data_IF_028592271722
#
_entry.id   IF_028592271722
#
_cell.length_a   1.000
_cell.length_b   1.000
_cell.length_c   1.000
_cell.angle_alpha   90.00
_cell.angle_beta   90.00
_cell.angle_gamma   90.00
#
_symmetry.space_group_name_H-M   'P 1'
#
loop_
_entity.id
_entity.type
_entity.pdbx_description
1 polymer ?
#
# COMPACT_ATOMS: atom_id res chain seq x y z
N UNK A 1 -28.95 56.46 10.50
CA UNK A 1 -28.36 57.30 11.26
C UNK A 1 -28.79 56.50 12.73
N UNK A 2 -27.49 55.68 13.47
CA UNK A 2 -26.46 55.36 13.81
C UNK A 2 -26.69 54.32 14.52
N UNK A 3 -26.23 52.68 14.38
CA UNK A 3 -24.81 52.22 13.77
C UNK A 3 -24.05 52.42 15.74
N UNK A 4 -24.18 51.44 15.87
CA UNK A 4 -23.25 51.06 17.12
C UNK A 4 -23.26 50.89 18.49
N UNK A 5 -23.15 49.48 18.83
CA UNK A 5 -22.10 49.11 20.28
C UNK A 5 -22.73 47.88 21.10
N UNK A 6 -21.95 46.89 21.44
CA UNK A 6 -21.76 46.03 21.80
C UNK A 6 -22.72 45.14 21.47
N UNK A 7 -22.79 43.87 21.26
CA UNK A 7 -21.52 42.82 21.69
C UNK A 7 -20.89 42.83 22.89
N UNK A 8 -21.40 41.65 23.09
CA UNK A 8 -20.46 40.33 24.08
C UNK A 8 -21.06 39.63 24.20
N UNK A 9 -20.75 38.11 23.83
CA UNK A 9 -20.70 36.85 24.59
C UNK A 9 -21.71 36.22 25.69
N UNK A 10 -22.59 35.11 24.65
CA UNK A 10 -23.06 33.96 25.39
C UNK A 10 -23.07 32.53 24.39
N UNK A 11 -22.28 32.39 24.20
CA UNK A 11 -21.95 30.29 23.64
C UNK A 11 -21.29 29.82 24.89
N UNK A 12 -21.99 29.05 25.28
CA UNK A 12 -21.84 27.73 26.31
C UNK A 12 -20.93 26.96 25.48
N UNK A 13 -19.19 27.27 25.66
CA UNK A 13 -18.44 26.23 25.44
C UNK A 13 -18.33 25.14 26.21
N UNK A 14 -18.98 23.50 25.80
CA UNK A 14 -19.21 22.73 26.85
C UNK A 14 -17.68 22.25 26.81
N UNK A 15 -17.20 22.53 28.15
CA UNK A 15 -15.96 22.23 28.26
C UNK A 15 -16.07 20.30 28.79
N UNK A 16 -16.03 20.00 28.00
CA UNK A 16 -15.33 18.44 28.64
C UNK A 16 -14.27 18.12 28.95
N UNK A 17 -14.11 18.16 30.36
CA UNK A 17 -12.91 17.83 30.92
C UNK A 17 -12.24 16.02 30.40
N UNK A 18 -10.86 16.61 30.01
CA UNK A 18 -10.11 15.49 29.47
C UNK A 18 -9.38 14.04 30.58
N UNK A 19 -10.25 14.05 31.25
CA UNK A 19 -9.87 12.76 32.26
C UNK A 19 -10.78 11.37 32.09
N UNK A 20 -11.06 11.13 30.76
CA UNK A 20 -11.61 10.22 30.52
C UNK A 20 -11.44 8.98 29.31
N UNK A 21 -9.93 9.70 28.98
CA UNK A 21 -9.25 8.93 28.09
C UNK A 21 -8.40 7.84 29.09
N UNK A 22 -8.96 7.26 29.32
CA UNK A 22 -7.75 6.49 30.33
C UNK A 22 -8.44 4.84 30.09
N UNK A 23 -8.06 4.31 29.18
CA UNK A 23 -7.80 2.79 28.69
C UNK A 23 -6.56 2.98 27.55
N UNK A 24 -5.86 3.39 27.79
CA UNK A 24 -4.08 2.39 27.56
C UNK A 24 -4.13 1.41 27.95
N UNK A 25 -5.03 0.23 27.17
CA UNK A 25 -4.18 -1.16 27.39
C UNK A 25 -2.89 -1.02 27.26
N UNK A 26 -2.16 -1.21 28.89
CA UNK A 26 -1.07 -1.42 28.86
C UNK A 26 -0.29 -2.54 28.51
N UNK A 27 -0.22 -2.52 27.56
CA UNK A 27 0.38 -3.88 26.56
C UNK A 27 1.72 -4.10 27.29
N UNK A 28 1.45 -5.12 28.63
CA UNK A 28 2.64 -5.62 28.64
C UNK A 28 3.69 -6.04 27.95
N UNK A 29 4.89 -4.89 27.75
CA UNK A 29 5.92 -5.47 27.09
C UNK A 29 6.41 -6.71 27.45
N UNK A 30 5.85 -7.80 27.14
CA UNK A 30 6.52 -9.52 27.13
C UNK A 30 7.83 -9.03 27.50
N UNK A 31 8.40 -9.58 28.72
CA UNK A 31 10.18 -9.31 29.32
C UNK A 31 10.54 -9.98 28.17
N UNK A 32 11.42 -10.20 27.05
CA UNK A 32 11.78 -11.01 25.96
C UNK A 32 13.27 -11.52 26.35
N UNK A 33 12.80 -12.71 27.35
CA UNK A 33 13.89 -12.84 28.36
C UNK A 33 14.60 -14.32 26.93
N UNK A 34 14.23 -14.59 26.36
CA UNK A 34 15.57 -15.06 25.63
C UNK A 34 15.38 -15.18 24.01
N UNK A 35 16.08 -15.99 23.35
CA UNK A 35 16.80 -15.17 21.97
C UNK A 35 15.09 -15.89 20.88
N UNK A 36 14.88 -16.84 21.71
CA UNK A 36 13.93 -17.33 20.49
C UNK A 36 12.29 -16.45 21.03
N UNK A 37 12.26 -15.64 21.89
CA UNK A 37 11.24 -15.08 21.84
C UNK A 37 11.38 -13.76 21.23
N UNK A 38 13.15 -13.55 21.42
CA UNK A 38 13.13 -12.06 20.44
C UNK A 38 13.07 -12.44 18.86
N UNK A 39 13.25 -13.64 18.62
CA UNK A 39 13.26 -14.07 16.80
C UNK A 39 11.64 -13.78 17.37
N UNK A 40 10.79 -14.61 17.73
CA UNK A 40 9.61 -14.22 17.55
C UNK A 40 8.84 -13.12 17.55
N UNK A 41 9.21 -12.16 18.87
CA UNK A 41 8.98 -10.63 18.74
C UNK A 41 9.40 -10.02 17.40
N UNK A 42 10.34 -9.80 16.81
CA UNK A 42 10.50 -9.82 15.17
C UNK A 42 9.85 -10.02 14.11
N UNK A 43 9.85 -11.40 14.20
CA UNK A 43 8.96 -11.85 12.99
C UNK A 43 7.41 -11.47 13.30
N UNK A 44 6.86 -11.16 14.80
CA UNK A 44 5.66 -10.62 14.67
C UNK A 44 4.92 -9.34 14.36
N UNK A 45 6.10 -8.55 14.50
CA UNK A 45 6.06 -7.04 14.02
C UNK A 45 6.31 -6.90 12.88
N UNK A 46 7.44 -7.97 12.16
CA UNK A 46 7.30 -7.79 10.74
C UNK A 46 5.88 -7.69 10.12
N UNK A 47 4.98 -8.95 10.76
CA UNK A 47 3.47 -9.33 10.04
C UNK A 47 2.95 -8.91 10.48
N UNK A 48 2.74 -7.73 11.70
CA UNK A 48 1.50 -7.08 12.04
C UNK A 48 1.03 -5.77 12.04
N UNK A 49 3.23 -5.17 11.74
CA UNK A 49 3.66 -3.98 11.57
C UNK A 49 4.13 -3.47 10.17
N UNK A 50 4.98 -3.71 10.14
CA UNK A 50 5.86 -3.72 8.74
C UNK A 50 5.07 -4.04 7.51
N UNK A 51 4.85 -5.13 7.33
CA UNK A 51 4.17 -5.51 5.90
C UNK A 51 2.45 -5.02 5.65
N UNK A 52 1.68 -5.09 7.01
CA UNK A 52 0.18 -4.06 6.79
C UNK A 52 1.10 -2.29 6.52
N UNK A 53 1.78 -2.17 7.02
CA UNK A 53 2.38 -0.69 6.74
C UNK A 53 2.88 -0.32 5.43
N UNK A 54 3.43 -1.01 4.44
CA UNK A 54 4.07 -1.62 3.16
C UNK A 54 2.79 -1.07 2.34
N UNK A 55 1.85 -1.89 2.80
CA UNK A 55 0.85 -1.97 1.83
C UNK A 55 -0.37 -0.90 1.52
N UNK A 56 -0.23 0.28 2.67
CA UNK A 56 -1.02 1.43 2.85
C UNK A 56 0.00 2.80 2.39
N UNK A 57 1.19 2.33 3.02
CA UNK A 57 2.12 3.89 2.71
C UNK A 57 2.08 4.44 1.26
N UNK A 58 1.82 5.99 1.06
CA UNK A 58 2.62 6.46 -0.03
C UNK A 58 3.89 6.11 -0.42
N UNK A 59 4.27 5.99 -1.83
CA UNK A 59 5.43 5.91 -2.16
C UNK A 59 6.27 6.22 -1.99
N UNK A 60 6.47 8.08 -1.83
CA UNK A 60 7.37 8.78 -1.11
C UNK A 60 7.73 8.75 0.25
N UNK A 61 6.96 7.48 1.08
CA UNK A 61 7.73 6.48 2.39
C UNK A 61 8.24 5.54 2.05
N UNK A 62 7.51 4.81 1.26
CA UNK A 62 8.47 3.23 0.66
C UNK A 62 9.46 3.38 0.14
N UNK A 63 9.65 4.85 -0.44
CA UNK A 63 10.59 5.28 -0.78
C UNK A 63 11.74 5.35 0.30
N UNK A 64 11.82 5.83 1.06
CA UNK A 64 12.55 6.05 2.45
C UNK A 64 12.92 4.90 3.01
N UNK A 65 11.44 4.32 3.56
CA UNK A 65 12.13 3.11 3.84
C UNK A 65 12.89 2.21 3.29
N UNK A 66 12.91 1.94 1.72
CA UNK A 66 14.33 1.37 1.24
C UNK A 66 15.48 1.75 1.07
N UNK A 67 15.47 3.08 1.51
CA UNK A 67 16.89 3.58 2.13
C UNK A 67 17.35 3.19 2.95
N UNK A 68 16.19 2.75 4.01
CA UNK A 68 16.75 2.59 5.40
C UNK A 68 16.35 1.15 5.71
N UNK A 69 16.58 0.32 4.76
CA UNK A 69 16.24 -1.10 4.87
C UNK A 69 16.65 -2.19 5.32
N UNK A 70 17.74 -2.07 5.58
CA UNK A 70 18.59 -2.60 6.44
C UNK A 70 18.61 -2.56 8.04
N UNK A 71 17.95 -1.46 8.15
CA UNK A 71 17.52 -0.87 9.63
C UNK A 71 15.96 -1.51 10.13
N UNK A 72 15.20 -1.51 9.08
CA UNK A 72 14.13 -1.88 9.59
C UNK A 72 13.90 -3.20 9.42
N UNK A 73 14.28 -4.24 8.56
CA UNK A 73 14.08 -5.48 8.03
C UNK A 73 15.12 -6.29 7.86
N UNK A 74 16.40 -5.76 8.55
CA UNK A 74 17.32 -6.47 8.15
C UNK A 74 18.16 -6.59 6.85
N UNK A 75 19.05 -7.62 6.33
CA UNK A 75 20.33 -7.94 5.24
C UNK A 75 19.45 -8.38 3.82
N UNK A 76 18.14 -8.04 4.26
CA UNK A 76 17.34 -8.64 2.83
C UNK A 76 17.28 -7.62 1.32
N UNK A 77 16.90 -7.66 0.66
CA UNK A 77 16.77 -6.50 -0.29
C UNK A 77 15.17 -5.94 -0.28
N UNK A 78 15.21 -5.03 -0.58
CA UNK A 78 14.24 -4.32 -0.68
C UNK A 78 12.91 -4.73 -1.74
N UNK A 79 13.38 -4.89 -3.21
CA UNK A 79 12.89 -5.29 -4.32
C UNK A 79 12.47 -6.98 -3.85
N UNK A 80 13.10 -7.72 -2.79
CA UNK A 80 12.42 -9.14 -2.26
C UNK A 80 11.31 -8.51 -1.29
N UNK A 81 11.34 -7.88 -0.72
CA UNK A 81 10.31 -7.95 0.22
C UNK A 81 9.37 -6.20 0.23
N UNK A 82 9.88 -5.13 0.36
CA UNK A 82 8.91 -3.92 0.53
C UNK A 82 8.43 -4.11 -0.97
N UNK A 83 8.50 -3.84 -1.82
CA UNK A 83 8.01 -3.51 -3.16
C UNK A 83 7.05 -4.74 -3.28
N UNK A 84 7.00 -5.87 -3.20
CA UNK A 84 6.20 -7.00 -3.15
C UNK A 84 4.76 -6.93 -2.37
N UNK A 85 5.67 -6.77 -0.85
CA UNK A 85 4.51 -6.16 -0.03
C UNK A 85 3.70 -5.01 -0.25
N UNK A 86 3.94 -4.05 -0.98
CA UNK A 86 3.29 -2.45 -1.20
C UNK A 86 2.60 -2.68 -2.35
N UNK A 87 2.51 -4.27 -3.29
CA UNK A 87 1.65 -4.28 -4.54
C UNK A 87 0.58 -5.14 -3.31
N UNK A 88 0.79 -5.88 -3.03
CA UNK A 88 -0.17 -6.34 -2.15
C UNK A 88 -1.51 -6.09 -1.73
N UNK A 89 -1.45 -4.59 -1.91
CA UNK A 89 -2.62 -4.14 -1.73
C UNK A 89 -3.78 -4.10 -2.85
N UNK A 90 -3.02 -4.72 -4.24
CA UNK A 90 -3.71 -4.92 -4.73
C UNK A 90 -3.80 -6.97 -5.55
N UNK A 91 -5.26 -7.10 -4.90
CA UNK A 91 -5.46 -8.94 -4.73
C UNK A 91 -4.80 -8.71 -5.95
N UNK A 92 -4.45 -10.69 -5.50
CA UNK A 92 -4.07 -11.61 -6.63
C UNK A 92 -2.91 -10.89 -7.74
N UNK A 93 -2.69 -9.20 -7.44
CA UNK A 93 -1.36 -8.87 -8.65
C UNK A 93 -0.05 -9.72 -8.35
N UNK A 94 0.23 -9.68 -7.36
CA UNK A 94 1.56 -10.38 -7.09
C UNK A 94 1.13 -11.56 -5.87
N UNK A 95 2.76 -12.22 -6.11
CA UNK A 95 2.74 -13.46 -5.91
C UNK A 95 4.19 -13.31 -5.14
N UNK A 96 4.43 -13.51 -3.76
CA UNK A 96 5.66 -12.99 -2.75
C UNK A 96 6.80 -13.68 -3.19
N UNK A 97 6.43 -15.35 -3.74
CA UNK A 97 7.66 -15.81 -4.44
C UNK A 97 7.62 -16.03 -5.31
N UNK A 98 6.70 -14.78 -6.48
CA UNK A 98 6.78 -15.80 -7.78
C UNK A 98 6.94 -14.43 -8.57
N UNK A 99 6.58 -13.50 -7.84
CA UNK A 99 6.65 -11.82 -8.66
C UNK A 99 5.45 -11.89 -9.36
N UNK A 100 5.08 -10.64 -10.02
CA UNK A 100 3.78 -10.46 -11.13
C UNK A 100 3.08 -11.37 -11.42
N UNK A 101 1.48 -11.52 -11.48
CA UNK A 101 0.98 -12.06 -12.11
C UNK A 101 1.21 -12.07 -13.27
N UNK A 102 1.66 -12.50 -14.35
CA UNK A 102 2.02 -12.16 -15.70
C UNK A 102 0.59 -12.95 -16.95
N UNK A 103 0.49 -13.79 -16.38
CA UNK A 103 -0.69 -14.85 -16.93
C UNK A 103 -2.33 -14.57 -17.04
N UNK A 104 -2.80 -13.11 -16.38
CA UNK A 104 -3.70 -12.35 -16.63
C UNK A 104 -3.98 -11.77 -16.89
N UNK A 105 -4.76 -11.06 -17.85
CA UNK A 105 -4.99 -9.70 -18.35
C UNK A 105 -5.90 -8.95 -17.07
N UNK A 106 -5.14 -8.30 -17.04
CA UNK A 106 -5.82 -7.16 -15.73
C UNK A 106 -6.39 -5.84 -16.25
N UNK A 107 -7.02 -5.19 -15.89
CA UNK A 107 -7.60 -3.66 -16.31
C UNK A 107 -7.40 -2.59 -15.08
N UNK A 108 -6.29 -1.76 -15.13
CA UNK A 108 -5.69 -0.34 -13.92
C UNK A 108 -6.27 0.28 -14.34
N UNK A 109 -7.50 0.84 -13.47
CA UNK A 109 -7.85 2.34 -13.29
C UNK A 109 -7.37 3.13 -12.59
N UNK A 110 -7.03 4.47 -13.11
CA UNK A 110 -6.01 5.45 -12.70
C UNK A 110 -7.10 6.56 -11.76
N UNK A 111 -6.01 7.25 -10.80
CA UNK A 111 -6.61 8.45 -10.36
C UNK A 111 -7.14 9.04 -10.90
N UNK A 112 -6.40 9.40 -12.44
CA UNK A 112 -6.59 10.25 -13.10
C UNK A 112 -8.35 10.24 -13.89
N UNK A 113 -8.20 9.14 -13.74
CA UNK A 113 -10.05 8.84 -14.62
C UNK A 113 -9.48 7.71 -15.54
N UNK A 114 -8.11 7.66 -16.25
CA UNK A 114 -7.95 6.86 -17.20
C UNK A 114 -7.39 5.48 -17.15
N UNK A 115 -8.05 4.16 -17.78
CA UNK A 115 -7.87 3.21 -17.46
C UNK A 115 -7.06 2.48 -18.84
N UNK A 116 -5.61 1.55 -18.19
CA UNK A 116 -5.20 0.64 -19.24
C UNK A 116 -5.39 -0.82 -18.98
N UNK A 117 -5.54 -2.01 -19.36
CA UNK A 117 -5.55 -2.40 -19.76
C UNK A 117 -4.30 -3.94 -20.48
N UNK A 118 -3.98 -4.50 -20.05
CA UNK A 118 -3.38 -6.05 -20.43
C UNK A 118 -2.89 -6.58 -19.50
N UNK A 119 -1.47 -7.46 -19.67
CA UNK A 119 -0.59 -8.55 -19.27
C UNK A 119 0.32 -7.66 -18.72
N UNK A 120 0.58 -8.13 -17.18
CA UNK A 120 1.45 -7.40 -16.47
C UNK A 120 3.23 -8.03 -17.18
N UNK A 121 3.96 -6.89 -17.17
CA UNK A 121 5.24 -7.52 -17.53
C UNK A 121 6.61 -7.44 -16.38
N UNK A 122 6.48 -8.21 -15.52
CA UNK A 122 7.50 -8.24 -14.70
C UNK A 122 8.81 -7.86 -14.91
N UNK A 123 9.32 -8.37 -15.97
CA UNK A 123 10.56 -8.03 -16.49
C UNK A 123 10.39 -6.51 -16.45
N UNK A 124 10.03 -5.59 -17.11
CA UNK A 124 9.75 -3.96 -16.70
C UNK A 124 9.24 -3.34 -15.96
N UNK A 125 8.48 -4.24 -15.13
CA UNK A 125 7.95 -3.55 -13.93
C UNK A 125 8.80 -3.81 -12.86
N UNK A 126 8.99 -2.72 -11.71
CA UNK A 126 9.98 -2.66 -10.91
C UNK A 126 9.44 -1.64 -9.55
N UNK A 127 10.52 -1.88 -8.79
CA UNK A 127 9.82 -1.27 -7.42
C UNK A 127 8.37 -0.93 -7.20
N UNK A 128 8.32 0.60 -7.10
CA UNK A 128 6.95 1.02 -7.38
C UNK A 128 5.74 0.88 -8.79
N UNK A 129 6.15 0.58 -9.80
CA UNK A 129 5.84 0.47 -11.03
C UNK A 129 5.83 -0.68 -11.73
N UNK A 130 4.44 -0.71 -12.37
CA UNK A 130 4.15 -1.46 -13.25
C UNK A 130 3.77 -1.47 -14.96
N UNK A 131 4.63 -2.29 -15.59
CA UNK A 131 4.44 -1.95 -17.43
C UNK A 131 3.19 -3.00 -17.74
N UNK A 132 2.30 -3.01 -18.69
CA UNK A 132 1.01 -3.99 -19.04
C UNK A 132 1.75 -4.04 -20.67
N UNK A 133 1.57 -4.90 -20.99
CA UNK A 133 1.64 -5.37 -22.71
C UNK A 133 0.23 -5.62 -22.86
N UNK A 134 -0.20 -5.03 -24.25
CA UNK A 134 -1.16 -4.97 -24.92
C UNK A 134 -1.08 -5.07 -26.47
N UNK A 135 -2.27 -5.70 -26.91
CA UNK A 135 -2.39 -5.86 -28.75
C UNK A 135 -3.11 -4.47 -28.82
N UNK A 136 -1.93 -2.94 -29.47
CA UNK A 136 -2.56 -2.30 -29.80
C UNK A 136 -3.34 -2.79 -31.13
N UNK A 137 -4.95 -1.96 -30.96
CA UNK A 137 -6.17 -2.08 -32.11
C UNK A 137 -6.30 -1.62 -33.13
N UNK A 138 -5.10 -0.81 -33.53
CA UNK A 138 -4.83 -0.28 -34.75
C UNK A 138 -3.97 -0.69 -35.81
N UNK A 139 -2.61 -1.31 -35.22
CA UNK A 139 -1.64 -2.00 -35.80
C UNK A 139 -1.40 -3.43 -35.77
N UNK A 140 -2.98 -4.03 -34.68
CA UNK A 140 -2.21 -5.56 -34.50
C UNK A 140 -0.91 -5.74 -33.47
N UNK A 141 0.08 -5.13 -33.26
CA UNK A 141 1.09 -5.12 -32.66
C UNK A 141 0.99 -4.97 -31.13
N UNK A 142 2.09 -5.50 -30.80
CA UNK A 142 2.63 -5.87 -28.95
C UNK A 142 3.10 -4.80 -29.06
N UNK A 143 2.44 -4.36 -28.11
CA UNK A 143 2.95 -2.68 -27.32
C UNK A 143 2.96 -2.64 -25.78
N UNK A 144 3.41 -1.93 -25.48
CA UNK A 144 3.83 -1.72 -24.18
C UNK A 144 3.16 -0.14 -23.31
N UNK A 145 2.18 -0.43 -21.94
CA UNK A 145 2.14 1.14 -21.45
C UNK A 145 3.07 1.80 -20.99
N UNK A 146 3.46 3.02 -20.78
CA UNK A 146 4.49 3.66 -20.11
C UNK A 146 4.51 3.37 -18.66
N UNK A 147 5.17 2.96 -18.00
CA UNK A 147 5.11 3.11 -16.55
C UNK A 147 4.15 3.74 -15.65
N UNK A 148 3.40 2.92 -14.93
CA UNK A 148 2.53 3.06 -14.18
C UNK A 148 2.85 2.95 -13.20
N UNK A 149 3.26 4.41 -11.83
CA UNK A 149 3.41 3.98 -10.42
C UNK A 149 2.21 3.62 -9.72
N UNK A 150 2.47 3.29 -8.11
CA UNK A 150 1.68 2.29 -7.61
C UNK A 150 0.58 3.34 -7.36
N UNK A 151 0.66 4.46 -6.46
CA UNK A 151 0.27 5.59 -6.18
C UNK A 151 -0.42 6.12 -7.16
N UNK A 152 -0.48 6.16 -8.50
CA UNK A 152 -1.64 6.28 -9.52
C UNK A 152 -2.23 5.44 -9.53
N UNK A 153 -2.38 4.23 -9.40
CA UNK A 153 -3.41 3.45 -9.26
C UNK A 153 -4.34 3.62 -8.41
N UNK A 154 -5.97 3.61 -8.99
CA UNK A 154 -6.95 3.33 -7.89
C UNK A 154 -7.27 2.07 -7.76
N UNK A 155 -6.94 1.03 -8.90
CA UNK A 155 -8.10 0.32 -8.76
C UNK A 155 -7.29 -0.74 -9.40
N UNK A 156 -6.89 -2.46 -9.27
CA UNK A 156 -7.18 -2.91 -10.70
C UNK A 156 -7.76 -4.35 -10.16
N UNK A 157 -7.68 -5.01 -11.11
CA UNK A 157 -8.88 -6.08 -11.18
C UNK A 157 -8.69 -7.09 -12.34
N UNK A 158 -8.96 -8.26 -12.28
CA UNK A 158 -8.81 -9.23 -13.36
C UNK A 158 -10.41 -8.62 -14.22
N UNK A 159 -9.36 -9.12 -15.69
CA UNK A 159 -10.51 -9.20 -17.35
C UNK A 159 -10.88 -10.41 -17.23
N UNK A 160 -10.63 -11.51 -16.54
CA UNK A 160 -10.86 -13.24 -17.32
C UNK A 160 -12.17 -13.66 -16.32
N UNK A 161 -13.47 -13.80 -16.73
CA UNK A 161 -14.59 -13.97 -15.97
C UNK A 161 -13.85 -15.43 -14.75
N UNK A 162 -14.19 -15.08 -14.22
CA UNK A 162 -14.14 -16.25 -13.05
C UNK A 162 -14.03 -17.41 -13.13
N UNK A 163 -13.60 -18.87 -13.28
CA UNK A 163 -14.06 -19.81 -13.90
C UNK A 163 -14.45 -20.72 -12.29
N UNK A 164 -14.60 -20.14 -11.59
CA UNK A 164 -15.53 -20.41 -10.39
C UNK A 164 -16.94 -20.57 -9.76
N UNK A 165 -17.41 -19.76 -10.51
CA UNK A 165 -18.97 -20.03 -10.73
C UNK A 165 -20.07 -20.96 -11.49
N UNK A 166 -19.29 -22.17 -10.89
CA UNK A 166 -20.42 -23.37 -11.12
C UNK A 166 -20.65 -24.48 -10.11
#
# INVERSE_FOLDING_TARGET
MDELEASMAAASSTFVPLSCLARHSKGEVSDVTDFVSLVESRKHWIQQVLRPWCRSAPVTELRLAALNWVDLAGQISPDATLWPWAWERFEGVIHTELGFDESRQWKVSLRNGSEASGYINGRLSRGEQIVLVYRDSHSEQLTTTSPIGLDEISSIRSLEPNPRSE
#
